data_IF_062838028539
#
_entry.id   IF_062838028539
#
_cell.length_a   1.000
_cell.length_b   1.000
_cell.length_c   1.000
_cell.angle_alpha   90.00
_cell.angle_beta   90.00
_cell.angle_gamma   90.00
#
_symmetry.space_group_name_H-M   'P 1'
#
loop_
_entity.id
_entity.type
_entity.pdbx_description
1 polymer ?
#
# COMPACT_ATOMS: atom_id res chain seq x y z
N UNK A 1 -40.83 -32.94 47.16
CA UNK A 1 -40.83 -31.46 45.98
C UNK A 1 -39.75 -30.97 45.94
N UNK A 2 -39.08 -30.78 47.58
CA UNK A 2 -38.09 -29.40 47.67
C UNK A 2 -36.31 -30.46 46.74
N UNK A 3 -36.28 -31.63 46.32
CA UNK A 3 -35.30 -31.82 45.57
C UNK A 3 -35.21 -31.48 44.58
N UNK A 4 -36.54 -31.61 43.60
CA UNK A 4 -36.37 -31.19 41.77
C UNK A 4 -36.70 -29.69 41.92
N UNK A 5 -36.99 -28.97 42.73
CA UNK A 5 -37.01 -27.40 42.69
C UNK A 5 -35.32 -26.51 43.08
N UNK A 6 -34.30 -28.01 43.97
CA UNK A 6 -32.92 -26.91 43.86
C UNK A 6 -32.32 -27.62 42.52
N UNK A 7 -32.81 -28.56 41.60
CA UNK A 7 -32.28 -29.25 40.77
C UNK A 7 -32.76 -28.41 39.21
N UNK A 8 -33.88 -27.96 39.15
CA UNK A 8 -34.46 -26.45 38.62
C UNK A 8 -33.72 -25.24 38.52
N UNK A 9 -33.32 -24.65 39.88
CA UNK A 9 -32.52 -24.15 40.72
C UNK A 9 -31.80 -23.63 40.10
N UNK A 10 -30.41 -24.62 40.12
CA UNK A 10 -28.97 -25.29 39.38
C UNK A 10 -29.32 -25.30 37.84
N UNK A 11 -30.14 -25.47 37.49
CA UNK A 11 -30.02 -25.63 36.14
C UNK A 11 -30.77 -24.48 35.17
N UNK A 12 -31.19 -23.87 35.56
CA UNK A 12 -31.47 -22.09 35.95
C UNK A 12 -30.45 -21.15 35.93
N UNK A 13 -29.52 -21.38 36.82
CA UNK A 13 -28.52 -20.47 37.07
C UNK A 13 -26.89 -21.28 35.87
N UNK A 14 -26.33 -21.95 35.57
CA UNK A 14 -26.00 -22.49 34.47
C UNK A 14 -26.70 -21.96 33.15
N UNK A 15 -27.65 -21.73 32.56
CA UNK A 15 -28.30 -21.15 31.53
C UNK A 15 -27.87 -19.90 31.69
N UNK A 16 -28.11 -18.75 32.62
CA UNK A 16 -28.01 -17.42 33.21
C UNK A 16 -26.47 -17.06 32.56
N UNK A 17 -25.71 -18.04 32.97
CA UNK A 17 -24.09 -17.34 32.68
C UNK A 17 -23.51 -17.66 31.24
N UNK A 18 -24.73 -18.18 30.72
CA UNK A 18 -24.08 -18.42 29.06
C UNK A 18 -24.75 -17.50 28.12
N UNK A 19 -24.74 -15.99 28.67
CA UNK A 19 -24.73 -14.75 27.80
C UNK A 19 -23.80 -14.25 27.71
N UNK A 20 -22.97 -14.53 26.54
CA UNK A 20 -21.57 -14.82 26.21
C UNK A 20 -21.91 -13.17 26.44
N UNK A 21 -20.67 -12.35 26.57
CA UNK A 21 -20.42 -10.91 26.16
C UNK A 21 -20.46 -10.87 24.87
N UNK A 22 -21.46 -10.67 23.90
CA UNK A 22 -21.24 -10.57 22.60
C UNK A 22 -20.10 -8.96 22.64
N UNK A 23 -19.18 -9.82 21.99
CA UNK A 23 -17.67 -8.47 21.68
C UNK A 23 -18.56 -7.83 20.86
N UNK A 24 -18.43 -6.61 21.42
CA UNK A 24 -18.87 -5.18 20.77
C UNK A 24 -18.19 -5.18 19.58
N UNK A 25 -18.69 -5.41 18.56
CA UNK A 25 -18.17 -4.84 17.40
C UNK A 25 -17.83 -3.36 17.21
N UNK A 26 -16.40 -3.43 17.56
CA UNK A 26 -15.95 -1.90 17.00
C UNK A 26 -16.32 -0.87 16.44
N UNK A 27 -17.28 -0.81 16.08
CA UNK A 27 -17.77 0.94 14.55
C UNK A 27 -17.01 1.41 14.73
N UNK A 28 -16.42 1.61 14.12
CA UNK A 28 -15.81 2.92 13.67
C UNK A 28 -17.20 3.78 13.22
N UNK A 29 -16.81 4.61 13.92
CA UNK A 29 -18.17 5.55 13.12
C UNK A 29 -18.06 6.61 11.92
N UNK A 30 -19.04 6.71 11.03
CA UNK A 30 -18.66 6.69 9.89
C UNK A 30 -18.51 8.74 9.85
N UNK A 31 -17.18 8.94 9.10
CA UNK A 31 -17.22 9.70 8.79
C UNK A 31 -17.13 10.90 7.58
N UNK A 32 -17.45 11.95 7.83
CA UNK A 32 -18.51 13.18 7.57
C UNK A 32 -17.56 14.47 7.02
N UNK A 33 -16.94 14.72 5.63
CA UNK A 33 -16.18 15.75 5.40
C UNK A 33 -16.69 16.65 4.96
N UNK A 34 -16.52 18.29 5.15
CA UNK A 34 -17.17 19.01 4.76
C UNK A 34 -16.63 20.10 3.46
N UNK A 35 -15.29 19.40 3.33
CA UNK A 35 -14.47 20.57 2.22
C UNK A 35 -13.83 19.00 1.77
N UNK A 36 -13.34 18.30 1.97
CA UNK A 36 -12.61 16.70 1.21
C UNK A 36 -12.58 15.55 2.70
N UNK A 37 -12.26 14.65 2.09
CA UNK A 37 -12.21 13.45 2.64
C UNK A 37 -10.37 12.30 2.19
N UNK A 38 -9.99 12.06 2.91
CA UNK A 38 -8.43 11.41 2.51
C UNK A 38 -8.68 9.93 3.28
N UNK A 39 -9.24 8.83 2.58
CA UNK A 39 -9.39 7.72 2.79
C UNK A 39 -8.19 6.11 2.48
N UNK A 40 -7.21 6.11 3.19
CA UNK A 40 -6.53 4.56 2.91
C UNK A 40 -6.44 3.56 3.67
N UNK A 41 -6.35 2.55 3.98
CA UNK A 41 -6.06 1.16 4.80
C UNK A 41 -5.08 1.49 5.87
N UNK A 42 -3.58 2.85 4.89
CA UNK A 42 -2.64 3.03 5.72
C UNK A 42 -2.50 4.85 6.27
N UNK A 43 -2.49 5.08 7.40
CA UNK A 43 -2.91 6.10 8.24
C UNK A 43 -1.79 7.33 7.54
N UNK A 44 -0.60 6.67 7.81
CA UNK A 44 0.67 7.90 6.75
C UNK A 44 0.13 8.46 5.32
N UNK A 45 -0.82 7.50 4.82
CA UNK A 45 -0.82 7.04 3.37
C UNK A 45 -2.35 8.48 3.46
N UNK A 46 -2.75 8.21 4.11
CA UNK A 46 -4.13 8.86 4.29
C UNK A 46 -3.53 10.73 4.63
N UNK A 47 -2.88 10.66 5.50
CA UNK A 47 -2.24 11.87 6.02
C UNK A 47 -1.04 12.60 4.80
N UNK A 48 -0.83 11.76 3.65
CA UNK A 48 -0.39 12.47 2.79
C UNK A 48 -0.72 12.97 1.88
N UNK A 49 -2.34 12.34 1.17
CA UNK A 49 -3.44 13.21 0.95
C UNK A 49 -3.94 13.94 1.37
N UNK A 50 -4.22 14.11 2.78
CA UNK A 50 -4.90 15.68 3.50
C UNK A 50 -3.24 16.79 3.19
N UNK A 51 -2.17 16.40 3.06
CA UNK A 51 -1.45 17.46 2.89
C UNK A 51 -1.31 18.07 1.27
N UNK A 52 -1.98 17.26 0.95
CA UNK A 52 -2.14 17.86 -0.58
C UNK A 52 -3.45 19.23 -0.92
N UNK A 53 -4.17 18.54 -0.11
CA UNK A 53 -5.54 19.54 -0.09
C UNK A 53 -5.29 21.01 1.06
N UNK A 54 -4.18 20.63 2.05
CA UNK A 54 -3.44 21.71 2.48
C UNK A 54 -2.42 22.90 1.78
N UNK A 55 -2.52 22.24 0.04
CA UNK A 55 -1.11 22.80 -0.31
C UNK A 55 -2.08 23.40 -1.78
N UNK A 56 -3.18 23.56 -1.42
CA UNK A 56 -4.12 23.84 -2.41
C UNK A 56 -4.62 22.92 -3.39
N UNK A 57 -4.10 21.54 -3.50
CA UNK A 57 -4.24 20.95 -4.18
C UNK A 57 -5.46 20.28 -4.49
N UNK A 58 -6.01 19.52 -5.68
CA UNK A 58 -7.45 18.67 -5.73
C UNK A 58 -7.47 17.09 -5.10
N UNK A 59 -8.52 16.72 -5.23
CA UNK A 59 -8.55 14.91 -4.92
C UNK A 59 -7.75 14.31 -6.04
N UNK A 60 -7.34 14.74 -6.75
CA UNK A 60 -6.48 13.64 -7.62
C UNK A 60 -5.22 14.35 -7.39
N UNK A 61 -4.34 15.11 -6.51
CA UNK A 61 -3.34 15.53 -5.99
C UNK A 61 -3.50 14.59 -4.69
N UNK A 62 -4.21 14.50 -4.02
CA UNK A 62 -4.05 13.56 -2.62
C UNK A 62 -4.17 12.18 -3.35
N UNK A 63 -5.55 11.75 -4.34
CA UNK A 63 -5.27 10.27 -4.29
C UNK A 63 -3.63 10.07 -4.76
N UNK A 64 -3.30 10.80 -5.93
CA UNK A 64 -1.67 10.28 -6.72
C UNK A 64 -0.74 10.35 -5.12
N UNK A 65 -0.85 11.17 -3.92
CA UNK A 65 0.02 11.18 -3.43
C UNK A 65 -0.33 10.40 -2.13
N UNK A 66 -1.41 10.26 -2.06
CA UNK A 66 -1.88 8.30 -1.42
C UNK A 66 -1.60 7.34 -1.65
N UNK A 67 -1.56 7.16 -3.32
CA UNK A 67 -1.32 5.96 -4.08
C UNK A 67 0.73 5.76 -3.81
N UNK A 68 1.25 7.34 -4.19
CA UNK A 68 2.22 6.50 -3.50
C UNK A 68 3.06 6.39 -2.54
N UNK A 69 2.85 7.28 -1.18
CA UNK A 69 2.98 6.71 0.23
C UNK A 69 2.84 4.96 0.34
N UNK A 70 1.05 4.81 0.10
CA UNK A 70 0.86 3.59 0.31
C UNK A 70 2.04 2.74 -0.11
N UNK A 71 2.18 2.73 -1.74
CA UNK A 71 3.11 1.74 -2.81
C UNK A 71 4.58 2.03 -1.60
N UNK A 72 5.15 3.13 -0.75
CA UNK A 72 6.39 2.96 -0.10
C UNK A 72 6.27 2.62 0.76
N UNK A 73 5.20 2.35 2.02
CA UNK A 73 4.34 1.57 2.87
C UNK A 73 4.42 -0.02 2.21
N UNK A 74 4.08 -0.31 1.83
CA UNK A 74 4.23 -2.14 1.32
C UNK A 74 3.08 -2.54 1.43
N UNK A 75 2.09 -1.50 1.23
CA UNK A 75 0.62 -2.35 1.38
C UNK A 75 0.49 -3.25 0.58
N UNK A 76 -0.59 -3.50 -0.14
CA UNK A 76 -0.69 -4.05 -1.66
C UNK A 76 -0.83 -3.80 -2.56
N UNK A 77 -0.46 -2.41 -2.60
CA UNK A 77 0.14 -1.93 -3.92
C UNK A 77 1.39 -1.36 -3.48
N UNK A 78 2.09 -1.34 -4.72
CA UNK A 78 3.43 -1.50 -4.94
C UNK A 78 3.62 -0.56 -6.25
N UNK A 79 4.71 0.30 -6.13
CA UNK A 79 5.39 0.91 -7.19
C UNK A 79 5.76 0.06 -8.76
N UNK A 80 5.67 -1.09 -8.68
CA UNK A 80 6.05 -1.97 -9.45
C UNK A 80 4.47 -3.14 -10.03
N UNK A 81 3.68 -2.08 -9.30
CA UNK A 81 2.09 -2.69 -9.79
C UNK A 81 1.62 -2.12 -10.81
N UNK A 82 -0.15 -2.16 -10.07
CA UNK A 82 -0.70 -1.44 -11.26
C UNK A 82 -1.95 -0.36 -10.41
N UNK A 83 -2.22 0.34 -11.39
CA UNK A 83 -3.33 1.26 -10.61
C UNK A 83 -4.28 1.32 -11.54
N UNK A 84 -5.72 1.81 -11.07
CA UNK A 84 -6.86 1.68 -11.64
C UNK A 84 -7.77 2.77 -10.51
N UNK A 85 -8.02 4.20 -11.28
CA UNK A 85 -9.06 4.95 -10.86
C UNK A 85 -10.14 5.42 -11.89
N UNK A 86 -10.98 5.92 -10.56
CA UNK A 86 -12.21 6.41 -11.10
C UNK A 86 -12.07 8.08 -10.78
N UNK A 87 -11.96 9.42 -11.95
CA UNK A 87 -12.05 10.33 -11.38
C UNK A 87 -13.75 10.77 -11.88
N UNK A 88 -13.95 11.42 -10.92
CA UNK A 88 -15.55 12.34 -10.96
C UNK A 88 -14.67 13.84 -11.52
N UNK A 89 -15.27 13.92 -12.76
CA UNK A 89 -15.05 15.42 -13.66
C UNK A 89 -15.97 16.52 -13.58
N UNK A 90 -16.43 17.36 -13.08
CA UNK A 90 -17.07 18.28 -12.82
C UNK A 90 -17.84 19.36 -14.03
N UNK A 91 -16.76 19.78 -14.51
CA UNK A 91 -16.52 19.98 -15.80
C UNK A 91 -16.88 19.57 -16.87
N UNK A 92 -16.74 18.08 -17.11
CA UNK A 92 -17.13 17.40 -17.92
C UNK A 92 -18.62 16.66 -17.65
N UNK A 93 -18.80 16.27 -16.18
CA UNK A 93 -20.00 15.54 -15.76
C UNK A 93 -19.99 14.52 -15.92
N UNK A 94 -19.21 14.03 -15.90
CA UNK A 94 -19.03 12.58 -16.38
C UNK A 94 -17.52 11.53 -15.52
N UNK A 95 -17.87 10.58 -15.49
CA UNK A 95 -16.41 9.62 -14.78
C UNK A 95 -15.50 9.58 -15.89
N UNK A 96 -14.18 9.83 -15.53
CA UNK A 96 -13.15 9.47 -16.12
C UNK A 96 -12.19 8.18 -15.39
N UNK A 97 -12.41 7.07 -16.38
CA UNK A 97 -11.53 6.06 -15.79
C UNK A 97 -10.05 5.86 -16.25
N UNK A 98 -9.33 5.87 -15.45
CA UNK A 98 -8.02 5.64 -15.59
C UNK A 98 -7.60 3.90 -15.45
N UNK A 99 -6.94 3.69 -16.45
CA UNK A 99 -6.31 2.26 -16.54
C UNK A 99 -5.03 2.08 -16.62
N UNK A 100 -4.22 1.92 -15.58
CA UNK A 100 -2.63 1.74 -15.11
C UNK A 100 -2.27 0.26 -15.11
N UNK A 101 -3.29 -0.35 -15.38
CA UNK A 101 -2.80 -2.02 -15.69
C UNK A 101 -1.44 -1.82 -16.28
N UNK A 102 -0.51 -2.70 -15.80
CA UNK A 102 1.12 -3.03 -16.31
C UNK A 102 0.62 -3.96 -17.39
N UNK A 103 1.32 -3.98 -18.38
CA UNK A 103 1.18 -4.93 -19.64
C UNK A 103 2.35 -5.78 -19.64
N UNK A 104 1.53 -6.90 -20.24
CA UNK A 104 2.66 -8.39 -20.62
C UNK A 104 4.29 -7.72 -21.34
N UNK A 105 5.00 -7.89 -20.27
CA UNK A 105 6.72 -7.36 -21.23
C UNK A 105 6.35 -8.21 -22.65
N UNK A 106 6.67 -7.86 -23.69
CA UNK A 106 6.36 -8.30 -25.29
C UNK A 106 7.98 -9.58 -25.27
N UNK A 107 8.78 -9.98 -24.11
CA UNK A 107 8.71 -11.48 -24.13
C UNK A 107 7.89 -12.62 -23.63
N UNK A 108 6.90 -11.71 -22.88
CA UNK A 108 6.69 -13.15 -21.84
C UNK A 108 5.19 -13.89 -22.66
N UNK A 109 5.63 -14.19 -23.80
CA UNK A 109 4.54 -14.81 -24.29
C UNK A 109 4.54 -16.25 -24.24
N UNK A 110 2.77 -17.08 -24.63
CA UNK A 110 2.93 -18.56 -23.98
C UNK A 110 3.67 -19.62 -24.37
N UNK A 111 4.72 -19.09 -25.34
CA UNK A 111 5.19 -20.38 -25.69
C UNK A 111 6.65 -19.72 -25.34
N UNK A 112 6.63 -19.12 -24.23
CA UNK A 112 7.73 -18.51 -23.62
C UNK A 112 7.86 -19.32 -22.33
N UNK A 113 6.28 -19.42 -21.72
CA UNK A 113 5.87 -20.60 -20.53
C UNK A 113 6.18 -21.45 -20.58
N UNK A 114 5.28 -21.99 -21.69
CA UNK A 114 5.85 -23.38 -21.84
C UNK A 114 6.50 -23.97 -22.40
N UNK A 115 7.40 -23.40 -23.02
CA UNK A 115 9.12 -23.85 -23.46
C UNK A 115 9.59 -24.25 -22.15
N UNK A 116 9.29 -24.04 -21.09
CA UNK A 116 9.77 -23.88 -20.03
C UNK A 116 9.19 -24.68 -18.69
N UNK A 117 8.08 -25.72 -19.18
CA UNK A 117 7.03 -26.90 -18.72
C UNK A 117 6.33 -25.48 -17.70
N UNK A 118 5.74 -24.53 -18.17
CA UNK A 118 4.92 -23.45 -17.14
C UNK A 118 3.54 -22.98 -18.25
N UNK A 119 2.50 -23.94 -17.63
CA UNK A 119 1.08 -23.30 -18.06
C UNK A 119 0.75 -21.93 -17.88
N UNK A 120 1.05 -21.11 -16.34
CA UNK A 120 1.05 -20.20 -16.32
C UNK A 120 2.22 -19.85 -16.22
N UNK A 121 2.18 -18.31 -16.22
CA UNK A 121 3.34 -17.35 -15.35
C UNK A 121 3.51 -17.87 -13.93
N UNK A 122 4.51 -17.67 -13.25
CA UNK A 122 4.89 -18.26 -12.04
C UNK A 122 4.03 -17.21 -11.27
N UNK A 123 3.80 -17.79 -9.20
CA UNK A 123 3.25 -16.53 -8.77
C UNK A 123 3.73 -15.56 -8.40
N UNK A 124 5.22 -15.48 -8.41
CA UNK A 124 6.63 -15.12 -7.89
C UNK A 124 7.90 -15.39 -8.46
N UNK A 125 8.35 -14.09 -8.07
CA UNK A 125 9.85 -13.81 -8.94
C UNK A 125 9.85 -13.22 -10.31
N UNK A 126 10.58 -12.97 -10.83
CA UNK A 126 10.92 -12.30 -12.05
C UNK A 126 10.17 -12.46 -13.01
N UNK A 127 9.50 -13.74 -13.13
CA UNK A 127 8.72 -14.37 -14.65
C UNK A 127 7.19 -14.11 -14.06
N UNK A 128 6.48 -13.26 -12.77
CA UNK A 128 5.16 -13.19 -12.46
C UNK A 128 5.14 -11.80 -13.20
N UNK A 129 6.37 -10.94 -13.17
CA UNK A 129 6.61 -9.19 -13.30
C UNK A 129 5.90 -9.05 -14.30
N UNK A 130 4.91 -7.96 -14.49
CA UNK A 130 4.07 -7.45 -15.23
C UNK A 130 4.95 -5.62 -15.38
N UNK A 131 4.96 -5.18 -17.02
CA UNK A 131 5.71 -3.85 -16.60
C UNK A 131 4.74 -2.86 -16.31
N UNK A 132 5.65 -2.31 -15.27
CA UNK A 132 4.63 -1.49 -13.87
C UNK A 132 4.25 -0.33 -14.23
N UNK A 133 2.88 -0.29 -13.93
CA UNK A 133 1.77 0.84 -14.56
C UNK A 133 1.01 1.98 -13.70
N UNK A 134 1.45 2.10 -12.28
CA UNK A 134 1.10 2.58 -11.18
C UNK A 134 2.38 4.13 -11.46
N UNK A 135 3.42 4.01 -11.83
CA UNK A 135 4.12 5.14 -12.35
C UNK A 135 3.32 5.98 -13.33
N UNK A 136 2.86 5.43 -14.32
CA UNK A 136 2.53 5.80 -15.72
C UNK A 136 0.90 6.47 -15.24
N UNK A 137 0.26 6.04 -14.88
CA UNK A 137 -0.75 5.90 -14.09
C UNK A 137 -0.90 7.05 -12.72
N UNK A 138 0.13 7.35 -11.63
CA UNK A 138 0.16 8.60 -11.08
C UNK A 138 0.71 10.15 -12.50
N UNK A 139 1.49 9.78 -13.05
CA UNK A 139 2.22 10.88 -13.98
C UNK A 139 0.42 11.13 -15.08
N UNK A 140 -0.06 10.67 -15.33
CA UNK A 140 -1.24 10.55 -16.41
C UNK A 140 -2.24 11.27 -15.44
N UNK A 141 -2.06 11.05 -14.41
CA UNK A 141 -3.51 11.50 -13.49
C UNK A 141 -3.25 13.08 -12.91
N UNK A 142 -2.13 13.39 -13.06
CA UNK A 142 -1.21 14.60 -12.66
C UNK A 142 -1.24 15.32 -13.54
N UNK A 143 -0.77 14.97 -14.92
CA UNK A 143 -1.06 15.77 -16.30
C UNK A 143 -2.15 16.48 -16.51
N UNK A 144 -2.90 15.53 -16.00
CA UNK A 144 -4.53 15.74 -17.26
C UNK A 144 -5.11 16.66 -16.30
N UNK A 145 -5.00 16.43 -14.85
CA UNK A 145 -5.88 16.05 -13.66
C UNK A 145 -5.44 17.28 -12.33
N UNK A 146 -4.40 17.14 -12.10
CA UNK A 146 -3.88 17.63 -11.23
C UNK A 146 -3.79 19.01 -10.94
N UNK A 147 -3.57 19.42 -9.86
CA UNK A 147 -2.88 21.11 -10.09
C UNK A 147 -1.35 21.20 -9.54
N UNK A 148 -1.06 20.58 -8.51
CA UNK A 148 0.48 20.40 -7.91
C UNK A 148 1.41 19.78 -8.86
N UNK A 149 2.74 20.31 -8.38
CA UNK A 149 3.83 19.45 -9.08
C UNK A 149 4.33 18.17 -8.33
N UNK A 150 4.75 17.04 -9.40
CA UNK A 150 5.24 15.80 -9.01
C UNK A 150 6.06 16.11 -7.84
N UNK A 151 6.65 17.22 -7.77
CA UNK A 151 7.68 17.10 -6.68
C UNK A 151 6.73 17.54 -5.03
N UNK A 152 5.74 18.08 -5.15
CA UNK A 152 4.32 18.14 -4.50
C UNK A 152 4.20 16.86 -3.85
N UNK A 153 3.66 16.11 -4.75
CA UNK A 153 2.85 15.11 -4.58
C UNK A 153 3.69 13.91 -4.37
N UNK A 154 4.88 13.51 -4.82
CA UNK A 154 5.94 12.40 -4.07
C UNK A 154 6.68 12.81 -2.96
N UNK A 155 6.76 14.12 -2.28
CA UNK A 155 7.10 14.78 -1.00
C UNK A 155 6.99 13.69 -0.11
N UNK A 156 5.29 13.20 0.33
CA UNK A 156 5.74 12.32 1.48
C UNK A 156 5.97 10.91 1.57
N UNK A 157 5.74 10.19 0.20
CA UNK A 157 6.42 9.41 -0.16
C UNK A 157 8.29 9.12 0.12
N UNK A 158 8.83 10.37 -0.48
CA UNK A 158 10.18 10.72 -0.43
C UNK A 158 10.59 10.39 0.80
N UNK A 159 10.03 11.12 2.00
CA UNK A 159 9.98 11.47 3.07
C UNK A 159 10.03 10.09 3.97
N UNK A 160 8.86 9.34 3.37
CA UNK A 160 8.99 7.44 4.03
C UNK A 160 10.09 6.83 3.54
N UNK A 161 10.18 7.12 2.00
CA UNK A 161 12.02 6.18 2.05
C UNK A 161 12.65 6.65 2.07
N UNK A 162 13.03 7.53 2.79
CA UNK A 162 14.41 8.26 3.62
C UNK A 162 14.28 7.32 5.08
N UNK A 163 13.08 7.46 5.99
CA UNK A 163 12.56 6.56 6.58
C UNK A 163 11.55 6.50 7.34
N UNK A 164 10.73 5.29 7.99
CA UNK A 164 9.81 5.97 8.68
C UNK A 164 9.64 4.76 9.70
N UNK A 165 8.72 5.33 10.75
CA UNK A 165 8.71 3.89 11.67
C UNK A 165 7.75 2.81 11.35
N UNK A 166 8.16 1.30 10.86
CA UNK A 166 7.38 0.48 10.39
C UNK A 166 6.67 0.21 11.26
N UNK A 167 5.29 -0.40 10.75
CA UNK A 167 4.30 -0.67 11.69
C UNK A 167 4.13 -2.34 12.05
N UNK A 168 3.93 -3.12 12.91
CA UNK A 168 4.13 -4.24 13.59
C UNK A 168 3.39 -5.54 12.12
N UNK A 169 2.29 -4.69 11.56
CA UNK A 169 1.81 -5.67 10.51
C UNK A 169 2.87 -6.22 9.32
N UNK A 170 3.67 -4.82 8.97
CA UNK A 170 4.47 -4.72 8.00
C UNK A 170 5.77 -5.79 7.97
N UNK A 171 6.24 -5.24 9.50
CA UNK A 171 7.26 -5.69 9.81
C UNK A 171 7.25 -7.58 10.15
N UNK A 172 6.49 -7.60 10.80
CA UNK A 172 5.73 -9.69 10.76
C UNK A 172 5.53 -10.10 9.80
N UNK A 173 4.68 -9.15 8.72
CA UNK A 173 4.48 -9.85 7.27
C UNK A 173 6.10 -10.42 6.83
N UNK A 174 7.09 -9.57 7.18
CA UNK A 174 8.44 -9.58 6.13
C UNK A 174 9.50 -11.28 7.10
N UNK A 175 8.84 -10.66 8.20
CA UNK A 175 9.82 -11.99 9.16
C UNK A 175 8.98 -13.23 9.13
N UNK A 176 7.77 -13.54 8.65
CA UNK A 176 7.04 -14.79 8.34
C UNK A 176 6.99 -15.04 6.47
N UNK A 177 7.53 -14.38 5.82
CA UNK A 177 7.77 -14.81 4.90
C UNK A 177 8.88 -14.69 4.53
N UNK A 178 10.36 -14.48 5.22
CA UNK A 178 11.66 -14.55 5.51
C UNK A 178 12.52 -15.61 4.61
N UNK A 179 11.67 -16.83 4.59
CA UNK A 179 12.24 -17.84 3.74
C UNK A 179 12.00 -17.55 2.74
N UNK A 180 11.09 -17.24 2.13
CA UNK A 180 10.55 -16.67 0.65
C UNK A 180 11.30 -15.80 0.49
N UNK A 181 11.38 -14.98 0.95
CA UNK A 181 12.33 -13.60 0.82
C UNK A 181 13.79 -13.84 0.14
N UNK A 182 13.97 -14.84 0.96
CA UNK A 182 15.64 -15.09 0.83
C UNK A 182 15.75 -15.69 -0.58
N UNK A 183 14.76 -16.54 -1.02
CA UNK A 183 15.02 -16.59 -2.33
C UNK A 183 15.42 -15.30 -3.56
N UNK A 184 15.08 -14.27 -3.33
CA UNK A 184 15.67 -13.15 -4.13
C UNK A 184 16.65 -12.17 -3.30
N UNK A 185 17.91 -12.25 -3.94
CA UNK A 185 18.98 -11.06 -2.88
C UNK A 185 18.37 -9.51 -2.88
N UNK A 186 17.67 -9.15 -3.51
CA UNK A 186 17.09 -7.87 -3.70
C UNK A 186 16.08 -7.67 -2.65
N UNK A 187 15.35 -8.24 -2.66
CA UNK A 187 13.81 -8.75 -1.38
C UNK A 187 14.57 -8.54 -0.39
N UNK A 188 15.92 -9.62 0.04
CA UNK A 188 16.12 -10.17 1.01
C UNK A 188 16.97 -9.11 2.13
N UNK A 189 17.63 -8.07 1.15
CA UNK A 189 18.41 -7.43 1.30
C UNK A 189 18.16 -6.10 1.71
N UNK A 190 16.56 -5.91 1.56
CA UNK A 190 15.76 -4.54 1.74
C UNK A 190 14.88 -4.85 2.53
N UNK A 191 14.24 -6.10 2.83
CA UNK A 191 13.54 -6.53 3.63
C UNK A 191 13.59 -7.23 4.82
N UNK A 192 15.13 -7.53 4.72
CA UNK A 192 15.32 -7.95 6.26
C UNK A 192 16.99 -7.68 6.27
N UNK A 193 16.76 -6.57 7.04
CA UNK A 193 18.39 -5.66 7.63
C UNK A 193 18.53 -6.84 8.71
N UNK A 194 18.33 -7.46 9.26
CA UNK A 194 18.93 -8.20 10.32
C UNK A 194 19.23 -9.62 10.06
N UNK A 195 19.66 -10.15 8.77
CA UNK A 195 19.54 -11.10 8.20
C UNK A 195 20.67 -11.81 8.73
N UNK A 196 22.10 -10.83 8.97
CA UNK A 196 23.30 -11.01 9.21
C UNK A 196 23.63 -10.87 10.72
N UNK A 197 22.69 -10.51 11.74
CA UNK A 197 22.85 -10.11 13.27
C UNK A 197 22.96 -11.45 13.53
N UNK A 198 23.83 -11.21 15.12
CA UNK A 198 24.40 -12.50 15.86
C UNK A 198 22.88 -12.23 16.79
N UNK A 199 22.02 -13.33 17.00
CA UNK A 199 21.23 -13.38 18.19
C UNK A 199 20.07 -14.11 17.54
N UNK A 200 18.98 -13.74 18.06
CA UNK A 200 17.32 -14.53 17.88
C UNK A 200 16.31 -15.02 16.58
N UNK A 201 17.35 -14.74 15.84
CA UNK A 201 16.68 -15.34 14.23
C UNK A 201 15.36 -15.02 14.08
N UNK A 202 15.39 -13.62 14.48
CA UNK A 202 14.34 -12.21 13.69
C UNK A 202 15.33 -11.55 12.69
N UNK A 203 15.13 -11.71 11.60
CA UNK A 203 15.76 -10.81 10.22
C UNK A 203 15.10 -9.57 9.87
N UNK A 204 13.67 -9.63 10.01
CA UNK A 204 12.58 -8.30 9.63
C UNK A 204 13.02 -7.36 10.54
N UNK A 205 12.74 -5.94 10.47
CA UNK A 205 12.70 -4.71 11.27
C UNK A 205 11.80 -5.07 12.30
N UNK A 206 11.91 -4.39 13.47
CA UNK A 206 10.75 -4.30 14.91
C UNK A 206 9.84 -3.84 14.84
N UNK A 207 9.28 -3.45 14.45
CA UNK A 207 7.39 -2.61 14.86
C UNK A 207 8.35 -1.22 15.68
N UNK A 208 8.35 -0.40 14.71
CA UNK A 208 8.75 1.04 15.28
C UNK A 208 9.95 1.28 14.86
N UNK A 209 10.83 0.32 14.59
CA UNK A 209 12.11 0.64 13.78
C UNK A 209 12.11 1.34 12.41
N UNK A 210 12.90 2.13 12.37
CA UNK A 210 12.85 2.74 11.31
C UNK A 210 13.27 2.45 9.91
N UNK A 211 12.70 2.22 8.74
CA UNK A 211 12.53 1.29 7.90
C UNK A 211 12.97 2.36 6.63
N UNK A 212 14.12 2.20 5.77
CA UNK A 212 15.20 2.62 4.53
C UNK A 212 14.78 2.12 3.60
N UNK A 213 14.08 2.81 2.74
CA UNK A 213 14.07 2.58 0.97
C UNK A 213 15.04 3.28 0.18
N UNK A 214 16.25 3.59 1.18
CA UNK A 214 17.17 4.45 0.08
C UNK A 214 17.33 4.73 -1.62
N UNK A 215 17.40 3.58 -2.09
CA UNK A 215 16.94 3.25 -3.56
C UNK A 215 15.91 3.69 -4.13
N UNK A 216 14.66 3.49 -3.15
CA UNK A 216 13.63 3.70 -3.68
C UNK A 216 13.02 5.41 -3.73
N UNK A 217 13.66 5.98 -2.64
CA UNK A 217 14.02 7.58 -2.37
C UNK A 217 14.35 8.26 -3.37
N UNK A 218 16.20 7.82 -3.74
CA UNK A 218 16.64 8.12 -5.01
C UNK A 218 15.88 8.10 -6.00
N UNK A 219 15.23 7.17 -6.82
CA UNK A 219 13.98 6.54 -7.76
C UNK A 219 13.13 7.84 -7.79
N UNK A 220 12.64 7.91 -6.82
CA UNK A 220 11.39 9.14 -6.74
C UNK A 220 11.53 10.64 -7.11
N UNK A 221 13.18 10.58 -6.34
CA UNK A 221 13.74 11.93 -7.11
C UNK A 221 14.66 12.13 -8.08
N UNK A 222 15.04 11.23 -8.42
CA UNK A 222 15.11 11.42 -10.62
C UNK A 222 13.73 11.54 -11.05
N UNK A 223 12.36 11.25 -10.73
CA UNK A 223 11.23 11.59 -11.51
C UNK A 223 10.88 12.68 -11.14
N UNK A 224 11.39 13.50 -9.81
CA UNK A 224 10.89 15.01 -9.56
C UNK A 224 11.90 15.96 -10.04
N UNK A 225 13.27 14.96 -10.47
CA UNK A 225 14.19 15.97 -11.19
C UNK A 225 14.16 15.89 -12.93
N UNK A 226 13.46 15.01 -13.40
CA UNK A 226 13.02 15.00 -14.89
C UNK A 226 11.68 15.82 -14.87
N UNK A 227 10.50 16.21 -14.58
CA UNK A 227 9.97 17.04 -14.34
C UNK A 227 10.21 18.66 -14.28
N UNK A 228 11.09 18.83 -13.19
CA UNK A 228 12.02 20.25 -13.01
C UNK A 228 12.83 20.39 -14.54
N UNK A 229 13.82 19.82 -14.69
CA UNK A 229 14.08 19.81 -16.41
C UNK A 229 13.12 19.74 -17.42
N UNK A 230 12.19 19.08 -17.34
CA UNK A 230 11.46 19.32 -18.39
C UNK A 230 10.26 20.96 -18.40
N UNK A 231 10.21 21.03 -17.26
CA UNK A 231 9.75 22.64 -17.11
C UNK A 231 10.64 23.74 -17.50
N UNK A 232 11.56 23.91 -17.25
CA UNK A 232 12.88 24.44 -17.29
C UNK A 232 13.09 24.64 -19.00
N UNK A 233 12.72 23.52 -19.74
CA UNK A 233 12.63 23.77 -21.32
C UNK A 233 11.61 24.33 -21.95
N UNK A 234 10.31 24.18 -20.95
CA UNK A 234 9.27 24.29 -21.47
C UNK A 234 8.32 23.89 -22.41
N UNK A 235 8.55 22.96 -21.63
CA UNK A 235 7.40 21.30 -21.43
C UNK A 235 6.70 21.33 -20.68
#
# INVERSE_FOLDING_TARGET
MTRYLLVLLTIAATFSAATGVAQEKTEKPPLHGKHWMAITGKPLGATAGAKMFERGGNAVDAACAMIAATATQWDTLHWGGETQALIWHPGLKKVIAINALGVAPTGATPDFFRSRGMDYPPEHGPLAAVTPGTPGGIMVMLAEYGRLSLADVLAPAIEMADGFAIEAQLADGFEREKAKLKEWPNSARILLPHRNAKGEGREAPRAGEIFVQAELAATLRKLVEAEKRALARGA
#
